data_IF_541246918840
#
_entry.id   IF_541246918840
#
_cell.length_a   1.000
_cell.length_b   1.000
_cell.length_c   1.000
_cell.angle_alpha   90.00
_cell.angle_beta   90.00
_cell.angle_gamma   90.00
#
_symmetry.space_group_name_H-M   'P 1'
#
loop_
_entity.id
_entity.type
_entity.pdbx_description
1 polymer ?
#
# COMPACT_ATOMS: atom_id res chain seq x y z
N UNK A 1 6.20 8.62 6.00
CA UNK A 1 6.24 7.48 5.59
C UNK A 1 6.96 6.41 5.08
N UNK A 2 7.75 6.44 4.47
CA UNK A 2 9.15 5.19 4.63
C UNK A 2 9.86 4.87 5.52
N UNK A 3 10.14 5.62 6.16
CA UNK A 3 10.90 6.03 7.52
C UNK A 3 10.19 5.07 9.09
N UNK A 4 9.09 5.44 8.90
CA UNK A 4 8.02 4.42 9.77
C UNK A 4 7.84 3.23 9.43
N UNK A 5 7.63 2.89 8.25
CA UNK A 5 7.61 1.37 7.79
C UNK A 5 8.89 0.85 8.22
N UNK A 6 10.18 1.49 7.78
CA UNK A 6 11.22 0.40 8.19
C UNK A 6 11.28 -0.09 9.80
N UNK A 7 11.37 1.16 10.80
CA UNK A 7 11.32 0.91 11.70
C UNK A 7 10.41 -0.19 12.22
N UNK A 8 9.07 -0.10 12.13
CA UNK A 8 8.18 -1.00 12.45
C UNK A 8 8.38 -2.61 12.12
N UNK A 9 9.00 -2.43 10.81
CA UNK A 9 9.52 -4.04 10.26
C UNK A 9 10.74 -4.32 10.90
N UNK A 10 11.65 -3.61 11.86
CA UNK A 10 13.11 -3.70 12.19
C UNK A 10 12.20 -4.44 13.88
N UNK A 11 11.18 -3.70 14.44
CA UNK A 11 10.39 -4.30 15.79
C UNK A 11 9.73 -5.76 15.31
N UNK A 12 8.93 -5.91 14.02
CA UNK A 12 8.19 -6.52 14.02
C UNK A 12 8.78 -8.39 13.66
N UNK A 13 10.39 -8.00 13.74
CA UNK A 13 11.29 -8.80 13.12
C UNK A 13 11.82 -10.11 14.44
N UNK A 14 11.61 -9.90 15.79
CA UNK A 14 11.16 -10.50 16.57
C UNK A 14 10.09 -11.42 16.55
N UNK A 15 9.04 -11.04 16.02
CA UNK A 15 8.21 -12.10 16.11
C UNK A 15 7.73 -12.73 14.92
N UNK A 16 9.07 -12.90 13.72
CA UNK A 16 9.01 -13.28 12.53
C UNK A 16 8.05 -12.93 11.53
N UNK A 17 7.38 -11.76 11.64
CA UNK A 17 6.61 -10.82 11.04
C UNK A 17 7.12 -10.18 10.24
N UNK A 18 6.87 -10.35 8.51
CA UNK A 18 7.52 -9.24 7.13
C UNK A 18 6.43 -8.30 7.31
N UNK A 19 6.91 -6.84 7.33
CA UNK A 19 6.01 -5.98 6.75
C UNK A 19 6.93 -5.15 5.07
N UNK A 20 5.49 -5.41 4.26
CA UNK A 20 5.55 -4.32 3.04
C UNK A 20 4.64 -3.20 2.90
N UNK A 21 5.49 -1.69 2.48
CA UNK A 21 4.84 -0.60 1.97
C UNK A 21 4.75 -0.56 0.23
N UNK A 22 3.53 -0.73 0.15
CA UNK A 22 3.06 -0.58 -1.57
C UNK A 22 2.57 0.59 -1.55
N UNK A 23 2.32 0.99 -2.89
CA UNK A 23 2.12 1.67 -3.62
C UNK A 23 1.36 2.13 -4.68
N UNK A 24 -0.58 1.95 -4.95
CA UNK A 24 -0.72 1.57 -6.27
C UNK A 24 -0.69 2.87 -7.26
N UNK A 25 0.05 3.62 -7.07
CA UNK A 25 -0.19 4.94 -7.66
C UNK A 25 -1.27 5.62 -7.66
N UNK A 26 -1.83 6.32 -8.32
CA UNK A 26 -3.22 6.69 -8.18
C UNK A 26 -4.36 5.77 -8.49
N UNK A 27 -5.18 6.11 -7.43
CA UNK A 27 -6.23 4.98 -7.24
C UNK A 27 -7.86 5.87 -6.68
N UNK A 28 -8.29 5.54 -7.58
CA UNK A 28 -9.45 6.53 -7.75
C UNK A 28 -11.04 6.16 -6.67
N UNK A 29 -11.01 7.08 -5.51
CA UNK A 29 -11.53 5.83 -4.10
C UNK A 29 -12.45 7.14 -3.41
N UNK A 30 -13.68 6.86 -2.49
CA UNK A 30 -14.22 8.06 -1.89
C UNK A 30 -13.13 8.97 -1.10
N UNK A 31 -11.55 8.53 -1.16
CA UNK A 31 -10.49 9.32 -0.47
C UNK A 31 -10.63 10.35 -1.19
N UNK A 32 -10.60 10.84 -2.74
CA UNK A 32 -10.11 11.62 -3.81
C UNK A 32 -11.72 12.00 -4.54
N UNK A 33 -12.95 11.54 -3.96
CA UNK A 33 -14.19 11.62 -4.65
C UNK A 33 -14.38 10.90 -5.88
N UNK A 34 -13.88 10.29 -6.04
CA UNK A 34 -13.59 9.64 -7.54
C UNK A 34 -12.98 10.32 -8.58
N UNK A 35 -12.39 11.31 -8.25
CA UNK A 35 -11.48 12.12 -9.24
C UNK A 35 -10.73 10.97 -10.71
N UNK A 36 -11.32 11.59 -11.91
CA UNK A 36 -10.76 10.92 -13.23
C UNK A 36 -9.33 10.84 -13.39
N UNK A 37 -8.79 9.29 -13.67
CA UNK A 37 -7.67 9.58 -14.51
C UNK A 37 -6.51 8.50 -13.63
N UNK A 38 -7.53 7.83 -12.81
CA UNK A 38 -7.33 6.86 -11.29
C UNK A 38 -7.31 5.44 -12.00
N UNK A 39 -6.76 4.57 -11.54
CA UNK A 39 -7.30 3.34 -11.65
C UNK A 39 -8.48 2.65 -10.22
N UNK A 40 -9.36 2.09 -10.62
CA UNK A 40 -10.34 1.51 -10.11
C UNK A 40 -9.57 0.62 -8.74
N UNK A 41 -10.27 0.67 -7.09
CA UNK A 41 -9.27 0.05 -6.11
C UNK A 41 -9.54 -1.38 -6.67
N UNK A 42 -10.24 -2.01 -7.80
CA UNK A 42 -10.05 -3.35 -8.27
C UNK A 42 -8.64 -3.43 -8.68
N UNK A 43 -8.91 -2.66 -9.73
CA UNK A 43 -7.22 -2.74 -10.54
C UNK A 43 -6.49 -2.31 -9.17
N UNK A 44 -6.22 -1.51 -8.71
CA UNK A 44 -5.10 -0.87 -8.14
C UNK A 44 -4.46 -2.56 -6.92
N UNK A 45 -5.77 -3.61 -6.20
CA UNK A 45 -5.55 -4.27 -5.43
C UNK A 45 -4.51 -5.50 -6.02
N UNK A 46 -5.23 -5.55 -7.58
CA UNK A 46 -4.14 -6.76 -8.50
C UNK A 46 -2.92 -6.60 -8.98
N UNK A 47 -2.68 -5.09 -8.62
CA UNK A 47 -1.11 -4.71 -8.74
C UNK A 47 -0.53 -5.26 -7.73
N UNK A 48 -0.97 -4.68 -6.12
CA UNK A 48 -0.46 -4.94 -5.40
C UNK A 48 -0.49 -6.91 -4.85
N UNK A 49 -1.38 -7.14 -4.73
CA UNK A 49 -1.61 -8.78 -5.01
C UNK A 49 -0.16 -9.48 -5.20
N UNK A 50 0.64 -9.23 -6.33
CA UNK A 50 2.28 -9.88 -6.76
C UNK A 50 2.96 -9.73 -5.94
N UNK A 51 2.78 -9.08 -4.54
CA UNK A 51 3.80 -9.28 -3.58
C UNK A 51 3.60 -10.70 -2.55
#
# INVERSE_FOLDING_TARGET
>A
VVLYTIALAHDLQAECIKGNCVTPRFTSTALDEFRSGGKIAEQAAKILAQW
#
